data_IF_123533341087
#
_entry.id   IF_123533341087
#
_cell.length_a   1.000
_cell.length_b   1.000
_cell.length_c   1.000
_cell.angle_alpha   90.00
_cell.angle_beta   90.00
_cell.angle_gamma   90.00
#
_symmetry.space_group_name_H-M   'P 1'
#
loop_
_entity.id
_entity.type
_entity.pdbx_description
1 polymer ?
#
# COMPACT_ATOMS: atom_id res chain seq x y z
N UNK A 1 9.68 2.38 -9.59
CA UNK A 1 9.73 1.32 -8.51
C UNK A 1 8.52 1.22 -8.06
N UNK A 2 7.64 2.20 -7.73
CA UNK A 2 6.30 2.11 -6.95
C UNK A 2 5.22 1.77 -8.11
N UNK A 3 5.21 1.78 -9.27
CA UNK A 3 4.28 1.67 -10.36
C UNK A 3 3.90 0.22 -10.29
N UNK A 4 4.51 -0.62 -10.16
CA UNK A 4 4.73 -2.43 -10.04
C UNK A 4 3.90 -2.68 -9.12
N UNK A 5 3.55 -2.28 -8.07
CA UNK A 5 2.32 -2.80 -7.27
C UNK A 5 0.79 -2.36 -7.03
N UNK A 6 0.71 -1.40 -8.14
CA UNK A 6 -0.54 -0.27 -8.52
C UNK A 6 -1.07 0.42 -7.62
N UNK A 7 0.17 0.99 -6.63
CA UNK A 7 -0.14 1.96 -5.32
C UNK A 7 -0.46 3.03 -5.24
N UNK A 8 -0.92 3.91 -4.94
CA UNK A 8 -1.52 5.27 -5.11
C UNK A 8 -1.12 6.43 -4.31
N UNK A 9 -1.05 7.45 -4.23
CA UNK A 9 -0.93 8.51 -3.24
C UNK A 9 -1.37 8.25 -1.65
N UNK A 10 -0.36 8.28 -0.89
CA UNK A 10 -0.69 7.26 0.48
C UNK A 10 -2.77 7.92 1.08
N UNK A 11 -2.76 9.16 0.93
CA UNK A 11 -3.98 9.55 1.51
C UNK A 11 -5.10 8.94 0.67
N UNK A 12 -5.11 8.48 -0.58
CA UNK A 12 -5.82 7.30 -1.07
C UNK A 12 -6.06 6.51 -0.99
N UNK A 13 -5.25 5.46 0.68
CA UNK A 13 -5.81 4.49 0.87
C UNK A 13 -6.08 4.29 2.37
N UNK A 14 -7.55 3.50 2.21
CA UNK A 14 -7.79 3.63 3.69
C UNK A 14 -7.32 3.74 5.17
N UNK A 15 -6.66 2.79 5.33
CA UNK A 15 -5.14 2.77 6.11
C UNK A 15 -4.43 3.79 6.58
N UNK A 16 -4.14 5.03 5.12
CA UNK A 16 -3.69 5.89 5.69
C UNK A 16 -4.20 7.45 5.18
N UNK A 17 -5.22 7.24 5.13
CA UNK A 17 -6.19 8.55 5.37
C UNK A 17 -6.34 9.43 6.17
N UNK A 18 -6.09 8.99 7.19
CA UNK A 18 -6.31 9.49 8.54
C UNK A 18 -5.28 10.38 8.97
N UNK A 19 -4.13 10.24 7.99
CA UNK A 19 -2.44 10.29 9.08
C UNK A 19 -2.28 11.85 8.35
N UNK A 20 -2.48 12.61 9.07
CA UNK A 20 -2.62 14.06 8.84
C UNK A 20 -0.80 14.52 8.32
N UNK A 21 0.07 13.65 8.54
CA UNK A 21 1.25 13.96 8.67
C UNK A 21 1.34 13.91 6.86
N UNK A 22 1.11 12.93 6.23
CA UNK A 22 1.14 12.46 5.06
C UNK A 22 0.05 13.24 3.78
N UNK A 23 -0.55 14.19 4.77
CA UNK A 23 -1.26 15.07 3.64
C UNK A 23 -0.46 16.52 3.64
N UNK A 24 0.80 16.50 4.66
CA UNK A 24 1.41 17.57 4.60
C UNK A 24 2.75 16.83 4.05
N UNK A 25 2.81 16.33 3.37
CA UNK A 25 4.28 15.36 2.80
C UNK A 25 5.11 16.66 1.90
N UNK A 26 5.86 17.55 2.71
CA UNK A 26 7.00 18.57 1.46
C UNK A 26 7.46 17.76 0.94
N UNK A 27 8.59 18.67 0.03
CA UNK A 27 9.68 17.56 -0.96
C UNK A 27 10.73 17.04 -0.06
N UNK A 28 10.97 17.92 1.11
CA UNK A 28 12.32 17.88 1.77
C UNK A 28 12.10 16.17 2.98
N UNK A 29 10.91 15.89 3.19
CA UNK A 29 10.55 15.22 3.74
C UNK A 29 10.05 13.95 2.89
N UNK A 30 10.15 13.88 1.18
CA UNK A 30 9.60 12.82 0.85
C UNK A 30 11.17 12.78 0.16
N UNK A 31 12.22 12.73 -0.16
CA UNK A 31 13.35 12.67 -0.30
C UNK A 31 13.80 11.88 1.07
N UNK A 32 13.64 12.24 2.38
CA UNK A 32 13.80 11.71 3.50
C UNK A 32 12.94 10.31 3.86
N UNK A 33 12.27 10.37 3.47
CA UNK A 33 11.55 9.10 3.45
C UNK A 33 12.26 7.83 2.08
N UNK A 34 12.25 8.36 0.85
CA UNK A 34 12.73 7.25 -0.20
C UNK A 34 14.42 7.66 0.08
N UNK A 35 15.17 7.84 1.44
CA UNK A 35 16.34 7.63 1.65
C UNK A 35 16.44 6.33 2.93
N UNK A 36 15.58 6.67 3.29
CA UNK A 36 15.16 5.81 4.45
C UNK A 36 14.74 4.22 4.26
N UNK A 37 13.77 4.09 3.08
CA UNK A 37 13.08 3.49 2.21
C UNK A 37 14.58 2.47 1.66
N UNK A 38 15.40 3.31 1.00
CA UNK A 38 16.63 2.94 0.65
C UNK A 38 17.32 1.73 1.76
N UNK A 39 17.36 2.36 2.67
CA UNK A 39 18.53 1.82 4.01
C UNK A 39 17.71 0.66 4.51
N UNK A 40 16.31 0.82 4.90
CA UNK A 40 15.31 -0.75 4.95
C UNK A 40 15.57 -1.52 3.92
N UNK A 41 15.43 -1.13 2.60
CA UNK A 41 15.82 -2.27 1.62
C UNK A 41 17.39 -2.63 1.38
N UNK A 42 18.30 -1.85 1.62
CA UNK A 42 19.93 -2.40 2.03
C UNK A 42 20.32 -3.64 3.29
N UNK A 43 19.43 -2.74 4.14
CA UNK A 43 19.65 -3.42 5.90
C UNK A 43 19.07 -5.29 5.68
N UNK A 44 17.83 -5.45 4.64
CA UNK A 44 17.43 -6.22 4.12
C UNK A 44 17.83 -7.55 3.78
N UNK A 45 18.97 -6.57 2.54
CA UNK A 45 19.93 -7.69 1.91
C UNK A 45 21.08 -7.99 2.95
N UNK A 46 21.52 -6.85 3.50
CA UNK A 46 22.73 -7.42 4.84
C UNK A 46 22.40 -8.09 5.65
N UNK A 47 21.06 -8.15 5.82
CA UNK A 47 21.04 -9.32 6.86
C UNK A 47 20.82 -11.18 5.98
N UNK A 48 20.40 -10.88 4.88
CA UNK A 48 20.67 -12.18 4.19
C UNK A 48 19.53 -12.15 3.02
N UNK A 49 18.73 -11.69 2.90
CA UNK A 49 16.92 -11.70 1.96
C UNK A 49 17.78 -11.42 0.98
N UNK A 50 17.05 -12.25 -0.07
CA UNK A 50 17.23 -12.34 -1.26
C UNK A 50 16.46 -11.19 -1.95
N UNK A 51 17.08 -10.57 -3.18
CA UNK A 51 16.59 -9.36 -3.94
C UNK A 51 15.43 -10.05 -4.26
N UNK A 52 14.63 -10.96 -4.28
CA UNK A 52 13.48 -11.56 -4.62
C UNK A 52 12.46 -11.72 -3.28
N UNK A 53 13.21 -11.77 -2.72
CA UNK A 53 11.95 -12.22 -1.08
C UNK A 53 11.97 -10.38 -0.56
N UNK A 54 12.64 -9.46 -0.50
CA UNK A 54 12.46 -7.88 -0.39
C UNK A 54 11.61 -7.72 -1.27
N UNK A 55 11.35 -7.96 -2.35
CA UNK A 55 10.28 -7.64 -3.53
C UNK A 55 8.76 -8.22 -3.15
N UNK A 56 9.02 -9.76 -2.64
CA UNK A 56 7.39 -10.33 -2.07
C UNK A 56 7.37 -9.41 -0.31
N UNK A 57 8.03 -8.92 -0.13
CA UNK A 57 8.01 -8.50 1.08
C UNK A 57 7.17 -6.76 0.78
N UNK A 58 7.64 -5.73 0.08
CA UNK A 58 6.98 -4.89 -0.11
C UNK A 58 5.75 -4.75 -0.93
N UNK A 59 5.52 -6.00 -1.88
CA UNK A 59 4.33 -6.58 -2.64
C UNK A 59 3.52 -7.24 -1.41
N UNK A 60 3.60 -8.03 -0.32
CA UNK A 60 2.57 -8.08 0.61
C UNK A 60 2.17 -6.66 1.03
N UNK A 61 2.87 -5.87 1.84
CA UNK A 61 2.71 -5.17 2.21
C UNK A 61 2.02 -3.72 1.20
N UNK A 62 1.81 -4.05 0.45
CA UNK A 62 0.96 -3.17 -0.56
C UNK A 62 -0.27 -3.63 -0.79
N UNK A 63 -0.41 -5.24 -0.98
CA UNK A 63 -1.75 -5.89 -0.76
C UNK A 63 -2.41 -5.97 0.74
N UNK A 64 -1.74 -5.24 1.57
CA UNK A 64 -2.23 -5.12 2.87
C UNK A 64 -3.24 -3.50 2.81
N UNK A 65 -2.98 -2.75 2.17
CA UNK A 65 -2.83 -1.32 1.57
C UNK A 65 -4.16 -1.88 0.49
N UNK A 66 -4.49 -2.19 -0.58
CA UNK A 66 -4.89 -2.64 -1.32
C UNK A 66 -6.56 -3.54 -0.43
N UNK A 67 -6.42 -4.54 0.29
CA UNK A 67 -7.55 -4.90 1.39
C UNK A 67 -8.15 -4.10 1.95
N UNK A 68 -7.46 -2.83 2.81
CA UNK A 68 -7.69 -2.10 3.22
C UNK A 68 -9.44 -1.07 2.40
N UNK A 69 -8.83 -0.90 0.97
CA UNK A 69 -9.84 -0.41 0.01
C UNK A 69 -11.02 -0.50 -0.62
N UNK A 70 -10.82 -2.42 0.27
CA UNK A 70 -12.27 -2.94 -0.37
C UNK A 70 -13.12 -2.29 0.04
N UNK A 71 -14.79 -1.91 -0.52
CA UNK A 71 -15.78 -1.14 -0.26
C UNK A 71 -16.69 -2.28 0.13
N UNK A 72 -17.43 -2.82 0.56
CA UNK A 72 -18.82 -3.25 1.07
C UNK A 72 -19.88 -2.69 1.03
N UNK A 73 -20.86 -3.18 0.44
CA UNK A 73 -22.29 -2.41 0.33
C UNK A 73 -23.58 -3.14 0.62
N UNK A 74 -24.03 -2.75 0.82
CA UNK A 74 -25.63 -3.97 1.05
C UNK A 74 -25.81 -4.07 -0.08
N UNK A 75 -26.64 -5.59 -0.36
CA UNK A 75 -27.27 -6.31 -1.05
C UNK A 75 -28.36 -6.14 -0.93
N UNK A 76 -29.51 -5.65 -1.24
CA UNK A 76 -30.53 -5.61 -1.35
C UNK A 76 -31.47 -5.50 -0.08
N UNK A 77 -32.26 -6.76 0.71
CA UNK A 77 -33.08 -6.24 1.07
C UNK A 77 -32.76 -7.19 2.59
N UNK A 78 -31.49 -8.41 2.35
CA UNK A 78 -31.01 -9.15 3.08
C UNK A 78 -30.14 -8.47 4.14
N UNK A 79 -29.48 -9.07 4.90
CA UNK A 79 -27.95 -8.58 5.49
C UNK A 79 -26.87 -8.64 4.95
N UNK A 80 -26.99 -8.93 3.62
CA UNK A 80 -25.91 -9.17 2.97
C UNK A 80 -24.81 -8.39 2.33
N UNK A 81 -24.09 -8.36 2.23
CA UNK A 81 -22.48 -7.25 1.40
C UNK A 81 -22.17 -7.50 0.11
N UNK A 82 -21.75 -6.71 -0.98
CA UNK A 82 -21.65 -7.16 -2.02
C UNK A 82 -20.44 -6.24 -1.92
N UNK A 83 -19.47 -6.37 -2.71
CA UNK A 83 -18.08 -5.83 -3.15
C UNK A 83 -18.73 -4.34 -4.03
N UNK A 84 -18.43 -3.44 -3.83
CA UNK A 84 -18.52 -2.01 -4.92
C UNK A 84 -17.64 -2.20 -5.54
N UNK A 85 -16.26 -2.17 -5.71
CA UNK A 85 -15.11 -2.16 -6.33
C UNK A 85 -14.83 -3.22 -7.06
N UNK A 86 -15.57 -3.74 -7.98
CA UNK A 86 -15.16 -5.27 -8.54
C UNK A 86 -13.87 -4.87 -9.80
N UNK A 87 -13.19 -3.79 -10.00
CA UNK A 87 -11.65 -3.47 -10.47
C UNK A 87 -10.95 -3.53 -9.78
N UNK A 88 -10.88 -3.75 -8.11
CA UNK A 88 -9.55 -4.01 -7.40
C UNK A 88 -8.90 -4.91 -6.73
N UNK A 89 -10.08 -5.86 -7.09
CA UNK A 89 -9.61 -7.48 -6.93
C UNK A 89 -8.38 -7.98 -7.86
N UNK A 90 -9.04 -7.46 -9.05
CA UNK A 90 -7.92 -8.27 -10.14
C UNK A 90 -6.52 -7.66 -10.57
N UNK A 91 -6.21 -6.32 -9.17
CA UNK A 91 -4.61 -5.88 -9.05
C UNK A 91 -3.54 -6.63 -8.47
N UNK A 92 -3.91 -7.90 -8.17
CA UNK A 92 -3.21 -8.64 -7.30
C UNK A 92 -2.42 -9.53 -8.07
#
# INVERSE_FOLDING_TARGET
>A
MLVRNGLRVPSEHRYMSHNIELAQLDSARQVEYRKKFQMVKQSLITIGFSAEDVQSIFTILSAILHVGDIVFVPHGSNDGVRVKNNGTIDKS
#
